data_IF_135200580312
#
_entry.id   IF_135200580312
#
_cell.length_a   1.000
_cell.length_b   1.000
_cell.length_c   1.000
_cell.angle_alpha   90.00
_cell.angle_beta   90.00
_cell.angle_gamma   90.00
#
_symmetry.space_group_name_H-M   'P 1'
#
loop_
_entity.id
_entity.type
_entity.pdbx_description
1 polymer ?
#
# COMPACT_ATOMS: atom_id res chain seq x y z
N UNK A 1 -8.33 -2.61 -29.16
CA UNK A 1 -10.38 -2.18 -29.22
C UNK A 1 -10.85 -2.69 -27.96
N UNK A 2 -11.10 -4.07 -27.91
CA UNK A 2 -11.28 -4.91 -26.64
C UNK A 2 -11.01 -4.07 -25.21
N UNK A 3 -9.91 -4.18 -25.49
CA UNK A 3 -9.08 -3.81 -23.83
C UNK A 3 -9.59 -2.08 -23.39
N UNK A 4 -9.43 -1.23 -24.52
CA UNK A 4 -9.98 -0.03 -24.54
C UNK A 4 -11.57 0.05 -24.09
N UNK A 5 -12.26 -1.10 -24.36
CA UNK A 5 -14.12 -1.11 -24.33
C UNK A 5 -13.89 -1.06 -22.65
N UNK A 6 -13.31 -2.50 -22.21
CA UNK A 6 -13.48 -2.96 -20.97
C UNK A 6 -12.79 -2.00 -20.20
N UNK A 7 -11.75 -1.11 -20.03
CA UNK A 7 -10.82 -0.23 -19.20
C UNK A 7 -12.38 0.83 -19.52
N UNK A 8 -13.03 1.43 -20.67
CA UNK A 8 -14.13 3.00 -20.25
C UNK A 8 -15.60 1.39 -19.39
N UNK A 9 -16.06 0.62 -19.78
CA UNK A 9 -17.03 -0.27 -18.91
C UNK A 9 -16.89 0.15 -17.62
N UNK A 10 -15.66 -0.56 -16.87
CA UNK A 10 -14.76 -0.67 -15.72
C UNK A 10 -14.98 1.00 -14.71
N UNK A 11 -14.30 1.86 -15.79
CA UNK A 11 -14.95 2.91 -15.16
C UNK A 11 -16.56 3.85 -15.14
N UNK A 12 -17.32 3.04 -15.88
CA UNK A 12 -18.69 3.60 -16.03
C UNK A 12 -18.83 3.19 -14.86
N UNK A 13 -18.73 1.86 -14.68
CA UNK A 13 -19.52 1.08 -13.73
C UNK A 13 -18.68 1.84 -12.61
N UNK A 14 -17.58 2.15 -12.24
CA UNK A 14 -17.01 3.12 -10.80
C UNK A 14 -18.05 4.33 -10.45
N UNK A 15 -18.12 5.28 -11.75
CA UNK A 15 -18.76 6.63 -11.73
C UNK A 15 -20.35 6.24 -11.55
N UNK A 16 -20.76 5.18 -11.91
CA UNK A 16 -22.01 4.86 -11.39
C UNK A 16 -22.29 4.58 -9.68
N UNK A 17 -21.35 3.24 -9.35
CA UNK A 17 -21.18 3.49 -7.90
C UNK A 17 -21.24 5.01 -7.14
N UNK A 18 -20.47 5.65 -7.43
CA UNK A 18 -19.67 6.92 -6.73
C UNK A 18 -21.46 7.89 -7.09
N UNK A 19 -21.83 7.86 -7.99
CA UNK A 19 -22.63 8.50 -8.05
C UNK A 19 -24.10 8.11 -6.98
N UNK A 20 -24.49 7.04 -6.87
CA UNK A 20 -25.41 5.97 -6.44
C UNK A 20 -24.81 6.41 -4.39
N UNK A 21 -24.07 6.36 -4.35
CA UNK A 21 -23.72 6.06 -3.03
C UNK A 21 -23.06 7.76 -2.53
N UNK A 22 -23.05 8.45 -3.52
CA UNK A 22 -22.38 10.20 -2.88
C UNK A 22 -24.41 10.81 -3.66
N UNK A 23 -25.16 10.33 -3.89
CA UNK A 23 -26.63 10.93 -3.99
C UNK A 23 -26.85 11.92 -2.86
N UNK A 24 -26.83 11.44 -1.63
CA UNK A 24 -27.40 12.16 -0.50
C UNK A 24 -26.65 12.92 0.85
N UNK A 25 -25.25 13.22 0.45
CA UNK A 25 -24.19 13.70 1.10
C UNK A 25 -23.10 14.27 0.28
N UNK A 26 -22.78 15.36 0.53
CA UNK A 26 -21.67 16.12 0.41
C UNK A 26 -21.20 16.63 1.73
N UNK A 27 -21.35 16.12 3.06
CA UNK A 27 -20.56 16.56 4.61
C UNK A 27 -19.46 16.06 4.39
N UNK A 28 -18.07 17.04 5.15
CA UNK A 28 -17.26 16.55 5.58
C UNK A 28 -16.69 15.46 6.48
N UNK A 29 -17.89 15.46 7.12
CA UNK A 29 -18.25 13.93 8.09
C UNK A 29 -18.31 12.85 7.22
N UNK A 30 -19.49 12.74 6.12
CA UNK A 30 -19.32 11.68 4.91
C UNK A 30 -17.81 11.68 4.45
N UNK A 31 -17.23 12.81 4.12
CA UNK A 31 -16.09 12.63 3.39
C UNK A 31 -14.44 11.89 3.79
N UNK A 32 -14.84 12.20 5.11
CA UNK A 32 -13.74 11.97 6.11
C UNK A 32 -14.16 10.33 6.59
N UNK A 33 -15.47 10.04 7.49
CA UNK A 33 -15.82 8.88 7.96
C UNK A 33 -16.88 7.90 7.69
N UNK A 34 -17.09 8.73 6.37
CA UNK A 34 -18.28 7.74 6.10
C UNK A 34 -19.55 7.75 7.21
N UNK A 35 -19.76 9.01 8.01
CA UNK A 35 -20.81 8.97 9.32
C UNK A 35 -19.85 7.72 10.00
N UNK A 36 -20.00 6.84 10.45
CA UNK A 36 -19.35 5.71 11.03
C UNK A 36 -20.41 4.73 10.91
N UNK A 37 -20.74 3.89 9.60
CA UNK A 37 -21.80 3.28 8.95
C UNK A 37 -22.04 1.92 8.27
N UNK A 38 -20.05 2.47 7.90
CA UNK A 38 -19.90 1.12 6.97
C UNK A 38 -19.36 -0.28 7.51
N UNK A 39 -20.44 -1.61 6.96
CA UNK A 39 -20.16 -2.57 7.60
C UNK A 39 -18.63 -3.42 7.32
N UNK A 40 -18.33 -3.68 8.58
CA UNK A 40 -17.10 -3.90 8.83
C UNK A 40 -16.32 -5.24 7.86
N UNK A 41 -17.44 -6.14 7.12
CA UNK A 41 -16.54 -7.09 6.53
C UNK A 41 -16.58 -6.72 4.94
N UNK A 42 -16.76 -5.50 4.53
CA UNK A 42 -17.15 -4.45 3.23
C UNK A 42 -15.53 -3.89 3.55
N UNK A 43 -15.40 -2.92 5.20
CA UNK A 43 -14.31 -2.49 4.81
C UNK A 43 -13.22 -3.61 4.96
N UNK A 44 -13.21 -4.81 5.40
CA UNK A 44 -12.29 -5.64 5.66
C UNK A 44 -11.96 -6.26 4.44
N UNK A 45 -12.74 -6.75 3.37
CA UNK A 45 -12.53 -7.22 1.98
C UNK A 45 -12.01 -6.06 1.12
N UNK A 46 -12.71 -4.59 1.26
CA UNK A 46 -11.85 -3.48 0.56
C UNK A 46 -10.65 -3.36 1.31
N UNK A 47 -10.14 -3.61 2.37
CA UNK A 47 -8.73 -3.01 2.73
C UNK A 47 -7.78 -4.21 2.16
N UNK A 48 -8.32 -5.30 1.90
CA UNK A 48 -7.22 -6.72 1.24
C UNK A 48 -7.14 -5.90 0.11
N UNK A 49 -7.90 -5.62 -1.07
CA UNK A 49 -7.83 -5.19 -2.31
C UNK A 49 -6.69 -3.86 -2.44
N UNK A 50 -7.16 -2.97 -1.30
CA UNK A 50 -6.85 -1.63 -1.25
C UNK A 50 -5.04 -1.59 -1.05
N UNK A 51 -4.68 -2.84 0.09
CA UNK A 51 -3.16 -3.01 0.33
C UNK A 51 -2.29 -3.65 -1.01
N UNK A 52 -3.30 -4.63 -1.38
CA UNK A 52 -2.81 -5.60 -3.18
C UNK A 52 -2.80 -4.61 -3.79
N UNK A 53 -2.08 -3.67 -4.15
CA UNK A 53 -1.83 -2.36 -5.03
C UNK A 53 -1.35 -3.15 -6.92
N UNK A 54 -1.68 -2.54 -7.78
CA UNK A 54 -1.32 -3.23 -9.19
C UNK A 54 0.12 -3.47 -9.45
N UNK A 55 1.16 -3.32 -8.28
CA UNK A 55 2.57 -3.56 -8.17
C UNK A 55 2.84 -4.56 -7.00
N UNK A 56 2.11 -5.05 -6.25
CA UNK A 56 1.95 -6.69 -5.70
C UNK A 56 1.13 -7.63 -7.19
N UNK A 57 0.24 -7.17 -7.40
CA UNK A 57 -0.13 -8.00 -8.46
C UNK A 57 1.06 -8.30 -10.20
N UNK A 58 1.74 -7.18 -9.74
CA UNK A 58 3.04 -7.75 -11.02
C UNK A 58 4.20 -8.18 -10.14
N UNK A 59 4.64 -7.80 -9.11
CA UNK A 59 6.10 -7.94 -8.62
C UNK A 59 5.99 -9.26 -7.72
N UNK A 60 4.67 -9.59 -6.85
CA UNK A 60 4.99 -10.83 -5.93
C UNK A 60 4.93 -11.76 -6.81
N UNK A 61 4.62 -12.20 -7.73
CA UNK A 61 4.37 -13.32 -8.56
C UNK A 61 5.62 -13.96 -9.58
N UNK A 62 6.49 -11.96 -9.69
CA UNK A 62 7.98 -11.81 -10.28
C UNK A 62 9.21 -12.50 -9.02
N UNK A 63 8.63 -12.29 -7.59
CA UNK A 63 9.54 -12.02 -6.50
C UNK A 63 10.15 -13.47 -6.49
N UNK A 64 9.25 -14.47 -6.63
CA UNK A 64 9.60 -15.91 -6.96
C UNK A 64 11.01 -16.53 -7.43
N UNK A 65 10.77 -15.71 -8.57
CA UNK A 65 12.33 -16.02 -9.12
C UNK A 65 13.77 -15.80 -8.27
N UNK A 66 13.63 -14.93 -8.10
CA UNK A 66 14.88 -14.46 -7.06
C UNK A 66 15.30 -14.87 -5.27
N UNK A 67 13.76 -14.55 -4.85
CA UNK A 67 13.66 -15.26 -3.29
C UNK A 67 12.63 -16.01 -2.76
N UNK A 68 12.67 -16.92 -3.84
CA UNK A 68 11.09 -17.95 -3.61
C UNK A 68 10.04 -17.52 -3.13
N UNK A 69 9.16 -18.25 -2.35
CA UNK A 69 8.08 -18.22 -1.77
C UNK A 69 8.48 -17.30 -0.05
N UNK A 70 9.60 -16.50 -0.19
CA UNK A 70 10.08 -16.36 0.83
C UNK A 70 9.42 -14.94 1.64
N UNK A 71 8.74 -14.25 0.94
CA UNK A 71 8.08 -13.04 1.00
C UNK A 71 6.51 -13.84 2.39
N UNK A 72 6.76 -14.83 2.49
CA UNK A 72 5.08 -15.33 2.80
C UNK A 72 5.83 -15.61 4.44
N UNK A 73 7.03 -15.57 4.77
CA UNK A 73 7.25 -15.33 6.13
C UNK A 73 6.46 -13.69 6.40
N UNK A 74 7.58 -12.52 6.13
CA UNK A 74 7.02 -11.71 6.45
C UNK A 74 5.63 -11.43 6.26
N UNK A 75 4.32 -12.03 5.45
CA UNK A 75 3.07 -11.98 5.38
C UNK A 75 2.42 -12.74 6.69
N UNK A 76 3.02 -13.82 7.11
CA UNK A 76 3.23 -14.10 8.61
C UNK A 76 3.36 -12.95 9.69
N UNK A 77 4.52 -12.75 9.56
CA UNK A 77 4.17 -11.10 10.45
C UNK A 77 3.32 -10.35 10.82
N UNK A 78 2.87 -10.30 9.31
CA UNK A 78 1.85 -8.96 9.27
C UNK A 78 0.99 -9.20 10.26
N UNK A 79 0.14 -10.86 10.37
CA UNK A 79 -0.66 -11.26 11.32
C UNK A 79 -0.32 -10.30 12.62
N UNK A 80 0.50 -10.80 13.77
CA UNK A 80 0.95 -10.47 14.74
C UNK A 80 0.74 -8.86 14.35
N UNK A 81 1.19 -8.10 13.53
CA UNK A 81 1.54 -6.56 13.14
C UNK A 81 -0.30 -5.90 13.22
N UNK A 82 -1.09 -6.81 12.90
CA UNK A 82 -2.82 -6.87 12.63
C UNK A 82 -3.08 -6.88 13.88
N UNK A 83 -3.01 -7.93 14.94
CA UNK A 83 -3.51 -7.77 16.03
C UNK A 83 -2.83 -6.65 17.12
N UNK A 84 -1.70 -6.35 17.05
CA UNK A 84 -1.38 -5.18 17.56
C UNK A 84 -1.95 -3.67 17.06
N UNK A 85 -2.14 -3.39 16.13
CA UNK A 85 -3.41 -2.33 15.50
C UNK A 85 -4.63 -2.33 16.05
N UNK A 86 -5.06 -3.88 16.07
CA UNK A 86 -6.84 -3.92 16.23
C UNK A 86 -6.61 -3.66 18.17
N UNK A 87 -5.70 -4.26 18.87
CA UNK A 87 -5.55 -4.02 20.70
C UNK A 87 -4.90 -3.03 21.15
N UNK A 88 -3.76 -2.94 20.48
CA UNK A 88 -3.39 -1.19 20.66
C UNK A 88 -3.87 -0.14 20.78
N UNK A 89 -3.36 -0.22 19.00
CA UNK A 89 -3.92 1.39 18.44
C UNK A 89 -5.58 1.85 18.84
N UNK A 90 -6.32 0.92 17.31
CA UNK A 90 -7.78 1.29 17.58
C UNK A 90 -8.41 1.41 18.68
N UNK A 91 -8.52 0.65 20.32
CA UNK A 91 -8.78 1.30 21.58
C UNK A 91 -8.09 2.76 21.22
N UNK A 92 -7.24 3.01 21.65
CA UNK A 92 -6.70 4.73 21.35
C UNK A 92 -7.87 5.52 20.70
N UNK A 93 -7.20 5.06 19.36
CA UNK A 93 -8.43 6.31 18.22
C UNK A 93 -9.58 6.32 18.09
N UNK A 94 -10.40 5.22 18.96
CA UNK A 94 -11.77 5.25 19.19
C UNK A 94 -12.31 5.98 20.18
N UNK A 95 -11.73 5.89 21.48
CA UNK A 95 -11.85 6.49 23.02
C UNK A 95 -11.65 8.30 22.71
N UNK A 96 -10.28 8.23 21.74
CA UNK A 96 -10.37 9.55 21.75
C UNK A 96 -11.13 10.23 20.49
N UNK A 97 -12.47 9.85 19.72
CA UNK A 97 -13.42 10.05 18.83
C UNK A 97 -12.17 11.03 17.48
N UNK A 98 -11.23 10.01 17.18
CA UNK A 98 -10.04 11.38 16.25
C UNK A 98 -10.92 10.98 14.80
N UNK A 99 -10.74 12.16 14.28
CA UNK A 99 -10.95 12.13 12.81
C UNK A 99 -9.53 11.60 11.81
N UNK A 100 -8.29 12.26 12.15
CA UNK A 100 -7.13 11.74 11.91
C UNK A 100 -6.48 11.11 13.11
N UNK A 101 -5.54 9.81 13.14
CA UNK A 101 -4.79 9.79 13.76
C UNK A 101 -3.45 10.35 14.27
N UNK A 102 -3.20 11.44 13.87
CA UNK A 102 -2.29 12.69 13.91
C UNK A 102 -2.58 12.79 15.39
N UNK A 103 -4.02 13.40 15.36
CA UNK A 103 -4.65 14.27 16.67
C UNK A 103 -4.50 14.04 17.67
N UNK A 104 -3.73 12.62 18.19
CA UNK A 104 -3.18 11.86 18.87
C UNK A 104 -2.17 12.35 19.40
N UNK A 105 -0.98 12.22 18.82
CA UNK A 105 0.72 12.93 19.29
C UNK A 105 0.10 14.73 19.51
N UNK A 106 -0.65 15.58 18.86
CA UNK A 106 -0.85 16.55 19.29
C UNK A 106 -1.09 16.63 21.19
N UNK A 107 -2.28 16.02 21.43
CA UNK A 107 -3.34 16.11 22.90
C UNK A 107 -1.73 15.37 23.47
N UNK A 108 -0.85 14.47 23.25
CA UNK A 108 0.44 13.75 24.35
C UNK A 108 1.47 14.44 24.03
N UNK A 109 2.33 15.17 22.92
CA UNK A 109 3.73 15.49 22.85
C UNK A 109 3.52 16.85 22.25
N UNK A 110 2.51 17.61 21.31
CA UNK A 110 2.38 18.90 21.39
C UNK A 110 2.02 19.54 19.72
N UNK A 111 1.91 20.13 19.59
CA UNK A 111 1.52 20.68 17.92
C UNK A 111 2.66 20.80 17.10
N UNK A 112 3.54 20.90 17.27
CA UNK A 112 4.58 20.43 16.57
C UNK A 112 4.91 18.88 15.94
N UNK A 113 4.91 18.38 17.12
CA UNK A 113 5.26 17.02 16.69
C UNK A 113 4.02 16.34 15.84
N UNK A 114 2.63 16.95 16.01
CA UNK A 114 1.52 16.36 15.54
C UNK A 114 1.61 17.08 14.27
N UNK A 115 2.04 18.19 14.07
CA UNK A 115 2.10 19.07 12.33
C UNK A 115 3.27 17.87 11.87
N UNK A 116 4.43 17.63 12.35
CA UNK A 116 5.41 16.35 12.13
C UNK A 116 5.29 15.32 11.39
N UNK A 117 4.35 14.97 12.30
CA UNK A 117 3.70 13.22 11.84
C UNK A 117 3.00 13.33 11.34
N UNK A 118 2.10 14.62 10.77
CA UNK A 118 1.27 14.40 9.32
C UNK A 118 1.85 14.88 8.25
N UNK A 119 3.31 15.83 8.23
CA UNK A 119 3.97 15.96 7.32
C UNK A 119 4.49 14.97 6.71
N UNK A 120 5.42 14.14 7.85
CA UNK A 120 5.77 12.82 7.48
C UNK A 120 4.91 12.31 6.88
N UNK A 121 3.53 12.10 7.24
CA UNK A 121 2.52 10.66 6.51
C UNK A 121 2.34 11.72 4.93
N UNK A 122 1.66 12.85 4.82
CA UNK A 122 1.76 12.94 3.65
C UNK A 122 2.83 13.28 2.59
N UNK A 123 3.97 13.24 3.23
CA UNK A 123 5.45 12.96 1.92
C UNK A 123 5.30 11.71 2.02
N UNK A 124 5.17 10.79 2.74
CA UNK A 124 5.46 8.97 2.89
C UNK A 124 4.49 8.51 1.79
N UNK A 125 2.61 9.13 1.84
CA UNK A 125 1.92 8.43 0.89
C UNK A 125 1.91 9.18 0.08
N UNK A 126 2.14 10.07 -0.80
CA UNK A 126 2.32 11.10 -1.79
C UNK A 126 3.33 10.18 -2.51
N UNK A 127 4.61 10.32 -1.98
CA UNK A 127 5.82 9.71 -2.84
C UNK A 127 5.53 7.91 -3.33
N UNK A 128 4.80 7.34 -1.88
CA UNK A 128 4.63 5.86 -2.34
C UNK A 128 3.69 5.59 -3.09
N UNK A 129 2.56 6.41 -2.71
CA UNK A 129 0.87 6.03 -3.91
C UNK A 129 1.51 6.22 -5.02
N UNK A 130 2.45 7.70 -5.45
CA UNK A 130 2.78 7.53 -6.45
C UNK A 130 3.41 6.88 -7.51
N UNK A 131 4.26 6.30 -6.70
CA UNK A 131 5.35 5.14 -7.20
C UNK A 131 4.54 4.09 -7.73
N UNK A 132 3.56 3.26 -6.89
CA UNK A 132 2.86 2.15 -7.16
C UNK A 132 1.69 2.81 -8.17
N UNK A 133 1.24 4.17 -8.96
CA UNK A 133 0.45 4.44 -9.72
C UNK A 133 1.06 4.85 -11.07
N UNK A 134 2.48 5.16 -10.92
CA UNK A 134 3.70 4.82 -12.10
C UNK A 134 3.53 3.87 -12.85
N UNK A 135 4.16 2.47 -12.30
CA UNK A 135 4.17 1.48 -12.39
C UNK A 135 2.75 1.12 -13.28
N UNK A 136 1.53 1.07 -13.11
CA UNK A 136 -0.09 0.91 -13.80
C UNK A 136 -0.09 2.22 -14.96
N UNK A 137 0.44 3.03 -15.06
CA UNK A 137 0.38 4.04 -15.99
C UNK A 137 1.71 3.80 -17.07
N UNK A 138 2.47 2.87 -16.36
CA UNK A 138 3.81 2.50 -17.77
C UNK A 138 2.92 1.27 -18.29
N UNK A 139 2.27 0.61 -17.63
CA UNK A 139 1.64 -1.25 -18.22
C UNK A 139 0.22 -0.85 -19.19
N UNK A 140 -0.25 0.15 -18.58
CA UNK A 140 -1.05 0.50 -19.44
C UNK A 140 -1.21 1.38 -20.82
N UNK A 141 0.43 2.33 -20.72
CA UNK A 141 1.11 3.10 -21.61
C UNK A 141 1.31 1.96 -22.58
N UNK A 142 2.53 1.05 -22.22
CA UNK A 142 2.78 0.22 -23.13
C UNK A 142 1.75 -1.28 -23.88
N UNK A 143 0.87 -1.16 -23.10
CA UNK A 143 -0.07 -2.57 -23.41
C UNK A 143 -0.96 -1.94 -24.24
N UNK A 144 -1.77 -0.66 -24.16
CA UNK A 144 -2.68 -0.23 -24.03
C UNK A 144 -2.78 1.00 -25.08
N UNK A 145 -1.99 1.89 -24.70
CA UNK A 145 -2.19 3.23 -25.06
C UNK A 145 -1.12 3.90 -26.55
N UNK A 146 -0.20 2.97 -26.61
CA UNK A 146 0.80 3.16 -27.55
C UNK A 146 0.38 2.56 -28.53
N UNK A 147 -0.31 1.77 -28.97
CA UNK A 147 -1.10 1.20 -29.75
C UNK A 147 -1.80 2.31 -30.28
N UNK A 148 -2.10 3.15 -30.01
CA UNK A 148 -3.35 4.03 -30.28
C UNK A 148 -2.75 5.63 -30.20
N UNK A 149 -1.56 5.83 -30.01
CA UNK A 149 -0.90 6.86 -30.12
C UNK A 149 -0.97 8.08 -28.72
N UNK A 150 -1.25 7.11 -28.04
CA UNK A 150 -1.39 8.74 -26.95
C UNK A 150 -0.19 8.38 -26.19
N UNK A 151 0.56 9.54 -25.52
CA UNK A 151 1.85 9.83 -25.03
C UNK A 151 1.72 9.81 -23.78
N UNK A 152 2.73 9.85 -23.04
CA UNK A 152 2.70 9.68 -21.59
C UNK A 152 2.36 10.40 -20.72
N UNK A 153 3.07 11.83 -21.06
CA UNK A 153 1.95 12.65 -20.52
C UNK A 153 0.69 13.42 -20.32
N UNK A 154 -0.07 12.69 -20.88
CA UNK A 154 -1.85 12.71 -21.89
C UNK A 154 -2.55 11.46 -20.82
N UNK A 155 -1.78 10.18 -21.12
CA UNK A 155 -1.86 8.95 -20.06
C UNK A 155 -2.26 9.27 -18.51
N UNK A 156 -1.39 9.85 -17.88
CA UNK A 156 -1.18 10.12 -16.26
C UNK A 156 -2.50 11.32 -16.03
N UNK A 157 -2.51 12.32 -16.74
CA UNK A 157 -3.42 13.05 -16.41
C UNK A 157 -5.17 12.78 -16.69
N UNK A 158 -4.94 12.21 -17.24
CA UNK A 158 -6.27 11.22 -17.82
C UNK A 158 -6.65 10.33 -16.92
N UNK A 159 -5.64 9.32 -16.12
CA UNK A 159 -6.14 8.53 -15.32
C UNK A 159 -5.95 8.90 -13.82
N UNK A 160 -5.71 10.24 -13.37
CA UNK A 160 -5.33 11.19 -12.12
C UNK A 160 -7.14 11.70 -12.25
N UNK A 161 -7.53 12.44 -13.00
CA UNK A 161 -8.35 12.78 -13.26
C UNK A 161 -9.73 11.86 -13.03
N UNK A 162 -9.67 10.79 -13.83
CA UNK A 162 -10.88 9.89 -13.59
C UNK A 162 -11.23 9.74 -12.21
N UNK A 163 -10.12 9.07 -11.21
CA UNK A 163 -9.53 8.91 -9.64
C UNK A 163 -10.35 10.25 -9.28
N UNK A 164 -9.88 11.45 -9.32
CA UNK A 164 -10.90 13.16 -8.88
C UNK A 164 -12.37 12.95 -9.23
N UNK A 165 -12.39 12.46 -9.90
CA UNK A 165 -14.17 12.69 -10.38
C UNK A 165 -15.24 11.49 -9.43
N UNK A 166 -14.94 9.59 -9.87
CA UNK A 166 -15.46 9.80 -8.56
C UNK A 166 -15.14 9.65 -7.38
N UNK A 167 -13.93 10.19 -6.77
CA UNK A 167 -13.46 10.46 -5.39
C UNK A 167 -14.15 11.51 -4.73
N UNK A 168 -14.39 12.78 -5.52
CA UNK A 168 -14.50 14.14 -5.21
C UNK A 168 -15.98 14.65 -4.20
N UNK A 169 -16.75 13.78 -4.07
CA UNK A 169 -18.08 14.24 -3.62
C UNK A 169 -18.13 12.99 -2.42
N UNK A 170 -18.24 11.67 -2.46
CA UNK A 170 -18.29 11.18 -1.37
C UNK A 170 -17.09 10.62 -0.48
N UNK A 171 -15.55 10.80 -1.07
CA UNK A 171 -14.68 10.42 -0.40
C UNK A 171 -15.00 8.90 0.11
N UNK A 172 -14.14 8.76 1.55
CA UNK A 172 -13.98 7.53 2.07
C UNK A 172 -15.24 6.39 2.22
N UNK A 173 -16.61 7.39 2.18
CA UNK A 173 -17.87 6.74 2.35
C UNK A 173 -18.27 5.81 0.65
N UNK A 174 -17.41 6.92 -0.36
CA UNK A 174 -17.71 5.91 -1.75
C UNK A 174 -16.41 4.31 -1.59
N UNK A 175 -15.51 5.16 -1.15
CA UNK A 175 -14.66 4.03 -1.47
C UNK A 175 -14.47 2.50 -0.79
N UNK A 176 -15.23 2.64 0.39
CA UNK A 176 -15.71 1.12 0.87
C UNK A 176 -16.54 0.66 0.03
N UNK A 177 -17.19 1.14 -0.75
CA UNK A 177 -17.79 0.45 -1.82
C UNK A 177 -17.35 0.02 -3.24
N UNK A 178 -16.27 1.10 -3.91
CA UNK A 178 -15.77 0.81 -5.06
C UNK A 178 -14.57 -0.13 -4.59
N UNK A 179 -13.98 -0.32 -3.35
CA UNK A 179 -12.53 -0.90 -2.95
C UNK A 179 -12.95 -2.26 -2.83
N UNK A 180 -14.43 -2.12 -2.09
CA UNK A 180 -15.16 -4.12 -2.54
C UNK A 180 -15.32 -4.56 -4.27
N UNK A 181 -15.71 -3.98 -4.82
CA UNK A 181 -16.28 -4.06 -6.21
C UNK A 181 -14.70 -4.17 -7.17
N UNK A 182 -13.44 -3.98 -6.87
CA UNK A 182 -11.87 -3.53 -7.28
C UNK A 182 -11.98 -4.65 -6.18
N UNK A 183 -11.80 -5.15 -5.51
CA UNK A 183 -11.72 -6.24 -4.72
C UNK A 183 -11.60 -7.13 -5.96
N UNK A 184 -12.97 -7.69 -5.84
CA UNK A 184 -13.39 -8.51 -6.32
C UNK A 184 -13.11 -8.94 -7.75
N UNK A 185 -12.99 -7.82 -8.51
CA UNK A 185 -12.44 -7.45 -9.72
C UNK A 185 -11.25 -8.31 -10.25
N UNK A 186 -10.49 -8.07 -9.00
CA UNK A 186 -8.76 -8.12 -8.62
C UNK A 186 -8.85 -9.96 -8.93
N UNK A 187 -9.57 -10.45 -7.67
CA UNK A 187 -9.41 -11.51 -6.94
C UNK A 187 -9.57 -12.26 -8.37
N UNK A 188 -10.89 -12.51 -8.95
CA UNK A 188 -11.81 -12.78 -10.31
C UNK A 188 -10.56 -13.02 -11.45
N UNK A 189 -9.73 -11.89 -11.44
CA UNK A 189 -8.80 -11.55 -12.95
C UNK A 189 -7.53 -12.95 -12.30
N UNK A 190 -6.60 -12.43 -11.04
CA UNK A 190 -6.43 -13.10 -10.84
C UNK A 190 -6.44 -15.29 -10.67
N UNK A 191 -7.64 -15.13 -10.25
CA UNK A 191 -7.97 -16.83 -10.17
C UNK A 191 -7.85 -17.39 -11.97
N UNK A 192 -8.56 -16.18 -12.39
CA UNK A 192 -8.73 -16.62 -14.30
C UNK A 192 -7.46 -16.60 -14.70
N UNK A 193 -6.99 -16.10 -14.14
CA UNK A 193 -5.32 -16.18 -14.90
C UNK A 193 -4.99 -17.32 -14.35
N UNK A 194 -4.65 -17.96 -13.22
CA UNK A 194 -4.41 -19.15 -12.59
C UNK A 194 -4.83 -20.38 -13.38
N UNK A 195 -6.52 -20.29 -13.93
CA UNK A 195 -6.54 -21.55 -14.09
C UNK A 195 -6.23 -21.61 -15.74
N UNK A 196 -6.37 -20.57 -16.78
CA UNK A 196 -5.16 -20.46 -17.53
C UNK A 196 -3.93 -20.66 -17.99
N UNK A 197 -3.42 -20.51 -16.76
CA UNK A 197 -1.76 -21.06 -16.90
C UNK A 197 -1.81 -22.29 -16.46
N UNK A 198 -2.66 -22.90 -15.68
CA UNK A 198 -2.98 -24.58 -15.45
C UNK A 198 -3.27 -25.20 -16.13
N UNK A 199 -4.22 -24.73 -17.23
CA UNK A 199 -4.46 -25.30 -18.39
C UNK A 199 -3.53 -25.25 -19.45
N UNK A 200 -2.58 -24.05 -19.37
CA UNK A 200 -1.55 -23.99 -21.07
C UNK A 200 -0.46 -25.43 -19.99
N UNK A 201 -0.28 -25.30 -18.95
CA UNK A 201 0.59 -26.46 -18.33
C UNK A 201 -0.01 -27.66 -18.89
N UNK A 202 -1.23 -27.99 -19.10
CA UNK A 202 -2.04 -29.08 -19.27
C UNK A 202 -2.18 -30.12 -17.43
N UNK A 203 -2.12 -29.19 -17.16
CA UNK A 203 -2.68 -29.82 -15.66
C UNK A 203 -4.19 -29.74 -14.75
N UNK A 204 -4.27 -30.66 -14.11
CA UNK A 204 -5.37 -30.77 -13.43
C UNK A 204 -5.10 -29.76 -12.10
N UNK A 205 -6.28 -28.64 -11.73
CA UNK A 205 -5.97 -28.08 -10.45
C UNK A 205 -5.04 -29.15 -9.07
N UNK A 206 -5.56 -30.42 -8.83
CA UNK A 206 -4.33 -30.87 -7.96
C UNK A 206 -3.41 -31.18 -8.38
N UNK A 207 -3.00 -31.66 -9.73
CA UNK A 207 -1.56 -31.32 -10.36
C UNK A 207 -0.82 -30.31 -10.05
N UNK A 208 -1.22 -29.31 -10.21
CA UNK A 208 -0.41 -27.94 -10.57
C UNK A 208 -0.60 -27.46 -8.96
N UNK A 209 -1.20 -28.16 -7.80
CA UNK A 209 -0.80 -27.70 -6.72
C UNK A 209 -0.24 -28.75 -5.95
N UNK A 210 0.39 -29.65 -6.43
CA UNK A 210 1.31 -31.26 -6.33
C UNK A 210 2.91 -30.57 -6.76
N UNK A 211 2.25 -30.27 -7.53
CA UNK A 211 3.90 -29.31 -8.47
C UNK A 211 4.40 -28.41 -7.89
N UNK A 212 3.24 -27.73 -7.84
CA UNK A 212 4.00 -26.14 -6.86
C UNK A 212 4.32 -26.94 -5.40
N UNK A 213 3.94 -27.71 -4.70
CA UNK A 213 4.30 -27.91 -3.41
C UNK A 213 6.02 -28.51 -3.80
N UNK A 214 6.13 -29.08 -4.80
CA UNK A 214 7.71 -29.75 -4.73
C UNK A 214 8.52 -29.27 -6.00
N UNK A 215 8.22 -27.71 -6.36
CA UNK A 215 9.06 -26.78 -6.85
C UNK A 215 10.27 -26.48 -6.05
N UNK A 216 11.31 -26.32 -6.48
CA UNK A 216 12.71 -25.89 -6.06
C UNK A 216 12.57 -24.15 -5.33
N UNK A 217 11.52 -23.52 -6.15
CA UNK A 217 11.23 -21.85 -5.80
C UNK A 217 9.94 -22.10 -4.83
N UNK A 218 9.37 -23.25 -3.99
CA UNK A 218 8.57 -22.94 -3.46
C UNK A 218 8.88 -23.00 -1.80
N UNK A 219 10.58 -22.84 -1.17
CA UNK A 219 10.69 -22.80 -0.29
C UNK A 219 10.02 -21.35 0.41
N UNK A 220 9.88 -21.42 1.58
CA UNK A 220 8.93 -20.58 2.54
C UNK A 220 9.84 -19.91 3.77
N UNK A 221 10.60 -21.17 3.96
CA UNK A 221 11.09 -20.42 5.44
C UNK A 221 12.79 -20.98 5.26
N UNK A 222 13.65 -19.38 5.72
CA UNK A 222 14.93 -19.71 5.65
C UNK A 222 15.56 -19.20 7.28
N UNK A 223 15.61 -20.34 7.92
CA UNK A 223 16.42 -20.18 9.15
C UNK A 223 17.90 -20.32 9.30
N UNK A 224 18.40 -21.02 8.31
CA UNK A 224 19.66 -21.17 8.43
C UNK A 224 20.89 -19.91 8.07
N UNK A 225 20.11 -19.27 7.39
CA UNK A 225 21.06 -18.24 7.13
C UNK A 225 20.92 -16.88 7.59
N UNK A 226 21.70 -16.72 8.87
CA UNK A 226 21.09 -15.47 9.77
C UNK A 226 21.68 -14.31 9.03
N UNK A 227 23.00 -13.67 8.27
CA UNK A 227 23.31 -12.89 7.39
C UNK A 227 22.33 -12.56 6.30
N UNK A 228 21.78 -13.70 6.23
CA UNK A 228 20.51 -13.29 4.65
C UNK A 228 19.72 -12.79 4.94
N UNK A 229 19.02 -11.42 4.15
CA UNK A 229 18.19 -10.61 4.50
C UNK A 229 16.69 -11.32 4.17
N UNK A 230 16.82 -12.44 3.75
CA UNK A 230 15.74 -13.29 3.45
C UNK A 230 15.35 -14.72 4.52
N UNK A 231 16.31 -14.34 5.76
CA UNK A 231 16.05 -14.80 7.11
C UNK A 231 15.10 -14.69 7.99
N UNK A 232 14.40 -15.71 8.46
CA UNK A 232 12.83 -15.66 8.83
C UNK A 232 12.18 -14.74 10.22
N UNK A 233 13.43 -14.61 11.02
CA UNK A 233 12.85 -13.67 11.70
C UNK A 233 13.03 -12.25 11.65
N UNK A 234 14.16 -11.55 10.52
CA UNK A 234 13.83 -10.44 9.61
C UNK A 234 13.09 -10.15 9.32
N UNK A 235 12.47 -11.00 8.39
CA UNK A 235 11.00 -11.10 7.74
C UNK A 235 10.21 -10.46 8.61
N UNK A 236 9.97 -11.60 9.22
CA UNK A 236 8.69 -11.47 10.15
C UNK A 236 8.82 -10.44 11.53
N UNK A 237 9.97 -9.94 11.67
CA UNK A 237 9.75 -8.59 12.64
C UNK A 237 9.65 -7.58 11.76
N UNK A 238 10.49 -8.05 10.74
CA UNK A 238 9.85 -6.39 9.78
C UNK A 238 8.33 -6.69 9.39
N UNK A 239 7.71 -7.66 8.83
CA UNK A 239 6.54 -7.54 8.69
C UNK A 239 5.74 -6.85 9.85
N UNK A 240 5.64 -6.95 11.18
CA UNK A 240 5.28 -6.74 12.29
C UNK A 240 5.33 -5.32 11.92
N UNK A 241 6.62 -4.73 11.69
CA UNK A 241 6.45 -2.91 12.14
C UNK A 241 6.22 -2.70 11.00
N UNK A 242 6.26 -3.56 9.46
CA UNK A 242 5.78 -2.41 8.67
C UNK A 242 4.49 -2.30 8.85
N UNK A 243 3.34 -3.02 9.09
CA UNK A 243 2.15 -3.34 9.52
C UNK A 243 1.47 -2.42 10.58
N UNK A 244 2.26 -2.14 11.37
CA UNK A 244 2.02 -1.12 12.35
C UNK A 244 1.95 0.14 11.83
N UNK A 245 3.16 0.57 11.11
CA UNK A 245 3.66 1.90 10.26
C UNK A 245 2.28 1.93 9.51
N UNK A 246 2.41 1.28 8.43
CA UNK A 246 1.69 1.44 7.37
C UNK A 246 0.19 1.03 7.26
N UNK A 247 -0.05 0.53 8.36
CA UNK A 247 -1.60 0.45 8.68
C UNK A 247 -2.14 0.71 9.78
N UNK A 248 -1.44 1.16 10.87
CA UNK A 248 -1.85 1.26 11.85
C UNK A 248 -0.99 2.87 11.94
N UNK A 249 -0.07 3.29 11.94
CA UNK A 249 0.18 4.65 11.73
C UNK A 249 -0.10 5.63 10.48
N UNK A 250 -0.97 4.90 9.62
CA UNK A 250 -0.82 5.50 8.20
C UNK A 250 -2.86 5.68 8.14
N UNK A 251 -2.63 7.39 7.78
CA UNK A 251 -4.27 7.48 7.79
C UNK A 251 -5.22 6.90 6.65
N UNK A 252 -4.70 6.96 5.76
CA UNK A 252 -5.65 6.00 4.49
C UNK A 252 -6.19 4.98 4.82
N UNK A 253 -5.36 4.03 5.79
CA UNK A 253 -6.10 2.39 6.27
C UNK A 253 -6.85 2.42 7.58
N UNK A 254 -6.30 3.53 8.39
CA UNK A 254 -7.19 4.10 9.86
C UNK A 254 -8.21 4.41 9.45
N UNK A 255 -8.37 5.60 8.28
CA UNK A 255 -9.81 5.96 8.08
C UNK A 255 -10.56 5.02 7.65
N UNK A 256 -10.34 4.02 6.69
CA UNK A 256 -10.95 3.10 6.46
C UNK A 256 -11.40 2.61 8.12
N UNK A 257 -10.85 1.46 8.59
CA UNK A 257 -11.16 1.53 10.04
C UNK A 257 -12.11 1.85 10.83
N UNK A 258 -11.88 3.18 10.72
CA UNK A 258 -12.27 4.21 11.85
C UNK A 258 -14.27 4.79 11.21
N UNK A 259 -14.39 4.02 9.97
CA UNK A 259 -15.87 4.06 9.23
C UNK A 259 -16.55 3.13 9.83
N UNK A 260 -16.02 2.16 10.53
CA UNK A 260 -16.72 1.20 11.26
C UNK A 260 -17.52 1.28 12.43
N UNK A 261 -18.79 0.99 12.97
CA UNK A 261 -20.13 1.53 14.03
C UNK A 261 -19.24 1.58 15.25
N UNK A 262 -18.10 0.80 15.68
CA UNK A 262 -17.51 0.39 17.02
C UNK A 262 -16.47 0.20 16.82
N UNK A 263 -16.11 -0.05 18.08
CA UNK A 263 -14.10 -0.35 18.12
C UNK A 263 -14.23 -1.87 17.91
N UNK A 264 -15.38 -2.57 18.61
CA UNK A 264 -15.32 -4.26 18.13
C UNK A 264 -15.45 -4.58 16.80
N UNK A 265 -16.10 -3.86 15.67
CA UNK A 265 -16.71 -3.90 14.34
C UNK A 265 -15.28 -3.52 13.87
N UNK A 266 -14.00 -2.91 14.35
CA UNK A 266 -13.27 -2.33 13.55
C UNK A 266 -12.28 -3.21 13.79
N UNK A 267 -12.28 -3.74 14.72
CA UNK A 267 -11.19 -4.76 15.43
C UNK A 267 -11.52 -6.47 14.46
N UNK A 268 -12.68 -6.59 14.46
CA UNK A 268 -12.76 -7.70 13.44
C UNK A 268 -12.35 -7.79 11.95
N UNK A 269 -13.27 -6.35 11.47
CA UNK A 269 -12.42 -6.12 10.11
C UNK A 269 -10.64 -6.15 10.17
N UNK A 270 -9.93 -5.73 10.79
CA UNK A 270 -8.38 -5.34 11.06
C UNK A 270 -7.92 -7.19 10.88
N UNK A 271 -8.70 -7.71 11.96
CA UNK A 271 -8.20 -8.72 12.26
C UNK A 271 -7.96 -10.20 10.89
N UNK A 272 -9.54 -9.52 10.02
CA UNK A 272 -10.05 -10.70 9.08
C UNK A 272 -8.98 -10.48 8.01
N UNK A 273 -8.75 -9.08 7.91
CA UNK A 273 -8.29 -8.28 6.76
C UNK A 273 -6.67 -8.72 7.20
N UNK A 274 -6.15 -9.31 8.09
CA UNK A 274 -4.51 -9.63 8.36
C UNK A 274 -4.83 -10.70 8.04
N UNK A 275 -5.59 -12.01 8.69
CA UNK A 275 -5.42 -13.37 8.20
C UNK A 275 -6.14 -13.17 6.46
N UNK A 276 -6.80 -12.65 5.84
CA UNK A 276 -6.93 -12.94 4.23
C UNK A 276 -6.45 -12.58 3.56
N UNK A 277 -5.46 -11.46 4.25
CA UNK A 277 -3.83 -10.89 3.00
C UNK A 277 -2.72 -11.90 2.78
N UNK A 278 -2.28 -13.31 3.89
CA UNK A 278 -1.61 -14.37 3.92
C UNK A 278 -1.92 -15.58 2.49
N UNK A 279 -3.53 -15.54 2.11
CA UNK A 279 -3.51 -16.72 1.53
C UNK A 279 -3.81 -15.79 0.01
N UNK A 280 -4.34 -14.52 0.05
CA UNK A 280 -3.91 -14.03 -0.91
C UNK A 280 -2.52 -13.52 -1.98
N UNK A 281 -1.60 -13.06 -1.05
CA UNK A 281 -0.09 -13.57 -1.35
C UNK A 281 0.09 -14.52 -1.37
N UNK A 282 -0.06 -16.00 -0.97
CA UNK A 282 0.11 -17.42 -1.61
C UNK A 282 -0.66 -17.45 -3.03
N UNK A 283 -1.72 -16.64 -3.23
CA UNK A 283 -2.10 -16.96 -4.58
C UNK A 283 -0.88 -16.78 -5.58
N UNK A 284 -0.17 -15.44 -5.23
CA UNK A 284 0.20 -14.69 -6.31
C UNK A 284 1.55 -15.36 -6.04
N UNK A 285 2.05 -15.71 -5.40
CA UNK A 285 3.42 -17.01 -5.45
C UNK A 285 2.59 -17.83 -5.82
N UNK A 286 1.69 -18.54 -5.96
CA UNK A 286 1.84 -19.88 -6.81
C UNK A 286 1.67 -19.62 -8.10
N UNK A 287 1.19 -18.49 -8.23
CA UNK A 287 1.36 -17.81 -9.42
C UNK A 287 2.70 -17.74 -10.29
N UNK A 288 3.48 -17.06 -9.57
CA UNK A 288 4.92 -17.14 -9.86
C UNK A 288 5.55 -18.25 -10.32
N UNK A 289 5.64 -19.22 -9.55
CA UNK A 289 5.95 -20.85 -9.64
C UNK A 289 5.15 -21.33 -10.99
N UNK A 290 4.45 -21.25 -11.34
CA UNK A 290 3.22 -21.81 -12.28
C UNK A 290 3.75 -21.05 -13.64
N UNK A 291 4.31 -19.66 -13.68
CA UNK A 291 4.78 -19.16 -14.90
C UNK A 291 6.13 -19.03 -15.15
N UNK A 292 7.11 -19.62 -14.29
CA UNK A 292 7.87 -20.40 -14.27
C UNK A 292 8.06 -21.74 -14.84
N UNK A 293 7.06 -22.21 -14.38
CA UNK A 293 7.08 -23.93 -14.83
C UNK A 293 6.45 -23.37 -16.54
N UNK A 294 5.60 -22.79 -16.97
CA UNK A 294 5.64 -22.43 -17.91
C UNK A 294 6.56 -21.57 -18.88
N UNK A 295 7.42 -21.11 -18.65
CA UNK A 295 8.68 -20.48 -19.25
C UNK A 295 9.37 -21.58 -19.58
N UNK A 296 9.55 -22.76 -18.75
CA UNK A 296 10.52 -23.46 -18.92
C UNK A 296 9.81 -25.05 -20.02
N UNK A 297 8.40 -25.17 -19.55
CA UNK A 297 7.83 -25.63 -20.43
C UNK A 297 7.82 -25.09 -22.29
N UNK A 298 7.58 -23.91 -22.67
CA UNK A 298 7.53 -23.31 -23.59
C UNK A 298 9.19 -23.13 -24.18
N UNK A 299 10.54 -23.32 -23.32
CA UNK A 299 11.19 -22.95 -23.91
C UNK A 299 11.82 -21.40 -23.88
N UNK A 300 10.96 -20.63 -23.71
CA UNK A 300 10.92 -19.26 -23.18
C UNK A 300 12.37 -18.96 -21.80
N UNK A 301 13.07 -18.07 -22.12
CA UNK A 301 14.44 -17.75 -21.20
C UNK A 301 13.03 -16.39 -20.14
N UNK A 302 13.45 -16.96 -19.22
CA UNK A 302 13.21 -16.17 -18.03
C UNK A 302 13.48 -14.49 -18.06
N UNK A 303 12.42 -13.70 -17.43
CA UNK A 303 13.03 -11.85 -17.92
C UNK A 303 14.01 -11.46 -16.87
N UNK A 304 14.84 -10.35 -17.24
CA UNK A 304 15.49 -9.80 -16.06
C UNK A 304 15.39 -9.13 -14.92
N UNK A 305 14.42 -8.46 -15.03
CA UNK A 305 13.50 -7.87 -14.37
C UNK A 305 12.52 -8.86 -13.52
N UNK A 306 12.17 -8.71 -12.13
CA UNK A 306 11.05 -9.99 -11.79
C UNK A 306 9.95 -9.14 -11.95
N UNK A 307 9.60 -8.45 -12.10
CA UNK A 307 8.31 -7.59 -12.54
C UNK A 307 7.65 -7.56 -14.11
N UNK A 308 8.16 -8.10 -14.91
CA UNK A 308 8.31 -8.57 -16.10
C UNK A 308 7.53 -9.97 -16.43
N UNK A 309 7.84 -10.79 -15.54
CA UNK A 309 7.30 -12.23 -15.17
C UNK A 309 5.83 -12.50 -15.61
N UNK A 310 4.55 -11.91 -15.12
CA UNK A 310 3.90 -12.02 -15.27
C UNK A 310 3.11 -11.27 -16.38
N UNK A 311 3.60 -9.88 -16.82
CA UNK A 311 3.14 -9.04 -18.12
C UNK A 311 3.79 -10.03 -19.31
N UNK A 312 4.77 -10.43 -19.20
CA UNK A 312 5.52 -11.15 -20.60
C UNK A 312 4.58 -12.38 -20.60
N UNK A 313 3.98 -13.36 -19.81
CA UNK A 313 2.91 -14.11 -20.23
C UNK A 313 1.41 -13.61 -20.40
N UNK A 314 0.66 -12.71 -19.20
CA UNK A 314 -0.25 -12.00 -19.73
C UNK A 314 -0.57 -11.28 -20.66
N UNK A 315 -0.16 -9.94 -20.66
CA UNK A 315 0.11 -9.30 -21.48
C UNK A 315 0.55 -9.62 -23.01
N UNK A 316 1.25 -10.54 -23.42
CA UNK A 316 2.15 -10.91 -24.71
C UNK A 316 0.51 -11.07 -25.41
N UNK A 317 -0.49 -11.97 -24.92
CA UNK A 317 -1.75 -12.66 -25.56
C UNK A 317 -1.17 -14.08 -25.95
N UNK A 318 0.24 -14.50 -25.49
CA UNK A 318 0.55 -16.08 -25.72
C UNK A 318 -0.56 -16.87 -24.76
N UNK A 319 -1.53 -16.16 -23.58
CA UNK A 319 -2.46 -17.26 -23.24
C UNK A 319 -3.82 -17.21 -23.56
N UNK A 320 -3.63 -16.43 -24.86
CA UNK A 320 -5.43 -16.04 -25.26
C UNK A 320 -5.67 -14.19 -24.63
N UNK A 321 -6.56 -13.61 -26.09
CA UNK A 321 -6.99 -12.63 -25.50
C UNK A 321 -7.77 -12.16 -24.35
N UNK A 322 -8.84 -13.70 -23.69
CA UNK A 322 -8.69 -13.04 -22.54
C UNK A 322 -8.48 -12.66 -21.30
N UNK A 323 -7.10 -13.66 -21.05
CA UNK A 323 -6.24 -13.50 -20.07
C UNK A 323 -5.72 -11.89 -20.01
N UNK A 324 -5.17 -11.35 -21.08
CA UNK A 324 -4.87 -9.78 -21.96
C UNK A 324 -6.12 -8.78 -20.74
N UNK A 325 -7.11 -9.17 -21.25
CA UNK A 325 -8.44 -8.80 -20.82
C UNK A 325 -8.41 -8.35 -19.31
N UNK A 326 -8.30 -9.91 -18.92
CA UNK A 326 -8.57 -10.19 -17.06
C UNK A 326 -7.23 -9.62 -16.53
N UNK A 327 -5.59 -9.65 -16.86
CA UNK A 327 -4.83 -9.10 -16.43
C UNK A 327 -4.81 -7.24 -16.47
N UNK A 328 -5.45 -6.78 -17.13
CA UNK A 328 -5.80 -4.94 -17.54
C UNK A 328 -6.73 -4.68 -16.23
N UNK A 329 -7.59 -5.59 -16.48
CA UNK A 329 -8.47 -5.22 -15.27
C UNK A 329 -8.03 -5.31 -13.87
N UNK A 330 -7.77 -6.45 -14.02
CA UNK A 330 -6.57 -6.81 -12.64
C UNK A 330 -6.16 -5.91 -11.98
N UNK A 331 -4.83 -5.49 -12.52
CA UNK A 331 -3.62 -4.22 -12.57
C UNK A 331 -4.40 -3.01 -12.44
N UNK A 332 -5.69 -2.85 -13.37
CA UNK A 332 -6.45 -1.67 -12.75
C UNK A 332 -7.65 -1.50 -11.63
N UNK A 333 -7.57 -2.72 -11.24
CA UNK A 333 -8.73 -2.31 -10.46
C UNK A 333 -7.66 -2.04 -9.25
N UNK A 334 -6.61 -3.18 -8.86
CA UNK A 334 -5.78 -3.15 -7.51
C UNK A 334 -5.04 -1.67 -7.30
N UNK A 335 -5.04 -0.63 -8.56
CA UNK A 335 -4.12 0.31 -8.83
C UNK A 335 -4.97 1.73 -8.46
N UNK A 336 -6.30 1.55 -8.89
CA UNK A 336 -7.13 2.87 -8.58
C UNK A 336 -7.88 2.29 -7.14
N UNK A 337 -8.01 1.09 -6.19
CA UNK A 337 -8.28 1.02 -5.08
C UNK A 337 -6.86 1.83 -4.20
N UNK A 338 -5.80 1.59 -4.50
CA UNK A 338 -4.77 2.49 -4.12
C UNK A 338 -4.94 4.06 -4.15
N UNK A 339 -5.15 4.28 -5.28
CA UNK A 339 -4.20 5.47 -5.69
C UNK A 339 -5.46 6.66 -5.26
N UNK A 340 -7.18 6.31 -5.25
CA UNK A 340 -8.23 6.88 -4.65
C UNK A 340 -8.33 7.01 -3.45
N UNK A 341 -7.91 6.23 -2.45
CA UNK A 341 -7.64 5.89 -1.01
C UNK A 341 -6.70 6.70 -0.47
N UNK A 342 -5.38 6.99 -1.27
CA UNK A 342 -4.09 7.77 -0.91
C UNK A 342 -4.80 9.38 -0.94
N UNK A 343 -5.51 9.68 -2.55
CA UNK A 343 -5.74 11.17 -2.78
C UNK A 343 -6.47 11.30 -1.33
N UNK A 344 -7.54 10.61 -1.14
CA UNK A 344 -8.45 10.87 -0.15
C UNK A 344 -8.25 11.65 1.47
N UNK A 345 -6.88 10.58 1.59
CA UNK A 345 -6.40 10.40 3.13
C UNK A 345 -5.34 11.81 3.34
N UNK A 346 -4.25 11.62 1.76
CA UNK A 346 -4.24 12.87 1.81
C UNK A 346 -5.04 14.33 1.72
N UNK A 347 -5.85 14.29 1.29
CA UNK A 347 -6.79 15.76 1.62
C UNK A 347 -7.43 15.82 2.70
N UNK A 348 -7.94 14.54 3.29
CA UNK A 348 -8.00 14.56 4.75
C UNK A 348 -7.40 15.03 5.37
N UNK A 349 -5.88 15.00 5.94
CA UNK A 349 -4.62 14.89 6.79
C UNK A 349 -4.69 16.26 6.14
N UNK A 350 -4.14 16.72 5.24
CA UNK A 350 -3.95 18.38 4.60
C UNK A 350 -5.12 19.50 5.18
N UNK A 351 -6.32 19.31 5.38
CA UNK A 351 -7.20 19.97 5.28
C UNK A 351 -7.51 19.81 7.03
N UNK A 352 -7.92 18.50 7.80
CA UNK A 352 -7.96 18.66 8.87
C UNK A 352 -6.14 18.91 9.78
N UNK A 353 -4.82 17.99 9.95
CA UNK A 353 -3.96 18.29 10.73
C UNK A 353 -3.48 19.48 10.33
N UNK A 354 -3.33 20.01 8.81
CA UNK A 354 -2.19 20.79 8.39
C UNK A 354 -2.79 22.29 8.57
N UNK A 355 -3.72 22.42 7.97
CA UNK A 355 -4.72 23.27 7.65
C UNK A 355 -5.61 24.01 8.67
N UNK A 356 -6.41 23.00 9.45
CA UNK A 356 -7.03 22.97 10.72
C UNK A 356 -8.19 23.57 10.73
N UNK A 357 -8.66 23.24 9.18
CA UNK A 357 -9.92 23.42 8.89
C UNK A 357 -10.96 22.19 8.29
N UNK A 358 -11.26 21.57 9.38
CA UNK A 358 -12.30 19.81 9.16
C UNK A 358 -13.82 20.91 8.26
N UNK A 359 -14.20 21.93 8.72
CA UNK A 359 -15.61 21.76 8.70
C UNK A 359 -16.29 22.79 6.91
N UNK A 360 -14.56 23.10 6.22
CA UNK A 360 -14.52 24.29 4.90
C UNK A 360 -15.02 23.08 3.82
N UNK A 361 -16.17 22.66 3.54
CA UNK A 361 -16.38 22.05 2.35
C UNK A 361 -15.67 22.53 1.29
N UNK A 362 -15.71 24.12 0.54
CA UNK A 362 -15.23 24.93 -0.17
C UNK A 362 -13.67 24.36 0.20
N UNK A 363 -13.09 25.12 0.81
CA UNK A 363 -11.42 24.06 0.60
C UNK A 363 -11.15 22.94 0.53
N UNK A 364 -11.59 21.61 1.43
CA UNK A 364 -11.64 20.51 1.05
C UNK A 364 -11.77 20.42 -0.54
N UNK A 365 -12.42 21.16 -1.14
CA UNK A 365 -12.56 20.34 -3.08
C UNK A 365 -12.00 21.16 -2.90
N UNK A 366 -11.27 22.28 -2.66
CA UNK A 366 -9.70 22.83 -3.56
C UNK A 366 -8.62 22.14 -3.48
N UNK A 367 -8.62 21.37 -2.19
CA UNK A 367 -7.20 20.75 -1.68
C UNK A 367 -7.39 19.68 -2.57
N UNK A 368 -8.67 18.50 -2.66
CA UNK A 368 -8.38 17.90 -3.29
C UNK A 368 -8.12 17.78 -4.71
N UNK A 369 -8.28 18.80 -5.28
CA UNK A 369 -8.31 19.06 -6.68
C UNK A 369 -6.61 19.50 -6.91
N UNK A 370 -6.04 19.93 -5.75
CA UNK A 370 -4.74 20.55 -5.66
C UNK A 370 -3.86 19.14 -5.51
N UNK A 371 -4.11 18.43 -4.67
CA UNK A 371 -3.59 16.85 -4.10
C UNK A 371 -3.78 15.84 -5.45
N UNK A 372 -4.51 16.38 -6.09
CA UNK A 372 -4.59 15.42 -7.36
C UNK A 372 -3.55 15.68 -8.63
N UNK A 373 -3.29 17.11 -8.74
CA UNK A 373 -2.28 17.71 -9.39
C UNK A 373 -1.21 17.35 -9.38
N UNK A 374 -0.79 17.68 -7.63
CA UNK A 374 0.31 17.16 -7.26
C UNK A 374 0.79 15.80 -7.48
N UNK A 375 -0.32 14.81 -7.05
CA UNK A 375 -0.42 13.15 -7.15
C UNK A 375 0.43 13.35 -8.56
N UNK A 376 -0.22 13.96 -9.30
CA UNK A 376 -0.09 13.73 -11.06
C UNK A 376 1.52 14.27 -11.37
N UNK A 377 2.11 15.09 -10.85
CA UNK A 377 3.63 16.02 -11.44
C UNK A 377 4.36 15.34 -10.24
N UNK A 378 4.04 13.74 -9.33
CA UNK A 378 5.02 13.18 -8.96
C UNK A 378 4.85 11.66 -9.77
N UNK A 379 3.91 11.49 -10.09
CA UNK A 379 3.80 10.40 -10.96
C UNK A 379 4.61 10.52 -12.51
N UNK A 380 4.71 11.74 -13.08
CA UNK A 380 5.34 12.13 -14.33
C UNK A 380 6.95 12.25 -13.59
N UNK A 381 7.18 12.95 -12.92
CA UNK A 381 8.75 13.05 -12.26
C UNK A 381 9.19 11.68 -11.77
N UNK A 382 8.53 10.34 -11.50
CA UNK A 382 9.03 9.13 -11.50
C UNK A 382 9.76 8.74 -12.70
N UNK A 383 9.16 8.81 -14.15
CA UNK A 383 9.32 8.89 -15.16
C UNK A 383 10.83 8.67 -15.09
N UNK A 384 11.35 9.90 -14.52
CA UNK A 384 12.71 10.19 -15.27
C UNK A 384 14.38 9.66 -14.12
N UNK A 385 13.56 9.36 -13.17
CA UNK A 385 13.92 7.96 -12.06
C UNK A 385 14.41 6.91 -12.19
N UNK A 386 13.83 6.09 -12.78
CA UNK A 386 13.22 4.71 -12.52
C UNK A 386 13.79 3.59 -13.04
N UNK A 387 15.14 2.82 -11.91
CA UNK A 387 16.35 1.80 -12.63
C UNK A 387 15.91 0.62 -11.43
N UNK A 388 15.07 0.12 -10.56
CA UNK A 388 15.24 -0.37 -9.67
C UNK A 388 13.59 -1.24 -9.46
N UNK A 389 13.53 -2.75 -8.79
CA UNK A 389 12.58 -2.77 -8.37
C UNK A 389 11.34 -2.11 -7.82
N UNK A 390 10.23 -1.79 -7.79
CA UNK A 390 9.32 -0.61 -7.87
C UNK A 390 9.25 -1.34 -5.90
N UNK A 391 8.94 -2.37 -5.99
CA UNK A 391 8.38 -2.80 -4.62
C UNK A 391 8.99 -2.79 -3.32
N UNK A 392 10.71 -3.26 -3.39
CA UNK A 392 11.84 -2.53 -2.96
C UNK A 392 11.89 -0.96 -2.63
N UNK A 393 12.22 -0.53 -3.93
CA UNK A 393 12.24 1.15 -3.55
C UNK A 393 10.93 1.71 -2.64
N UNK A 394 10.16 1.53 -2.83
CA UNK A 394 8.43 1.54 -2.02
C UNK A 394 9.11 0.88 -0.18
N UNK A 395 9.31 0.37 0.09
CA UNK A 395 9.74 -0.45 1.20
C UNK A 395 10.92 -0.22 1.84
N UNK A 396 11.65 0.54 1.10
CA UNK A 396 13.14 1.37 1.18
C UNK A 396 12.65 2.54 1.55
N UNK A 397 12.07 3.83 0.78
CA UNK A 397 11.41 4.80 0.82
C UNK A 397 10.32 4.71 2.36
N UNK A 398 9.49 4.00 2.31
CA UNK A 398 8.62 3.91 4.08
C UNK A 398 9.69 3.70 5.24
N UNK A 399 11.16 2.80 5.13
CA UNK A 399 12.08 2.90 6.22
C UNK A 399 12.15 4.26 6.46
N UNK A 400 12.90 5.08 5.39
CA UNK A 400 12.45 6.35 5.46
C UNK A 400 12.11 7.34 6.24
N UNK A 401 10.69 7.67 5.60
CA UNK A 401 9.71 8.15 5.67
C UNK A 401 8.76 7.83 7.03
N UNK A 402 8.53 6.32 7.15
CA UNK A 402 7.68 5.92 8.33
C UNK A 402 8.59 5.68 9.85
N UNK A 403 9.64 5.97 9.53
CA UNK A 403 10.44 5.66 10.81
C UNK A 403 10.36 6.45 12.15
N UNK A 404 10.47 8.19 11.40
CA UNK A 404 9.78 8.89 12.55
C UNK A 404 8.49 9.25 12.67
N UNK A 405 7.80 8.50 12.25
CA UNK A 405 6.50 8.21 12.53
C UNK A 405 5.90 7.16 13.72
N UNK A 406 6.96 6.24 13.18
CA UNK A 406 7.19 4.94 14.72
C UNK A 406 7.36 5.35 15.69
N UNK A 407 8.68 5.98 15.43
CA UNK A 407 8.96 6.73 16.92
C UNK A 407 8.36 7.69 17.48
N UNK A 408 8.11 8.90 16.91
CA UNK A 408 6.37 9.50 17.63
C UNK A 408 6.25 9.01 18.59
N UNK A 409 5.18 7.69 17.99
CA UNK A 409 3.73 7.39 18.08
C UNK A 409 4.57 6.13 19.56
N UNK A 410 5.23 5.24 19.05
CA UNK A 410 6.01 4.07 20.14
C UNK A 410 6.60 5.03 21.10
N UNK A 411 7.23 6.54 21.09
CA UNK A 411 7.19 7.08 22.25
C UNK A 411 5.93 7.54 22.79
N UNK A 412 5.17 8.11 22.58
CA UNK A 412 3.53 8.76 22.66
C UNK A 412 3.13 7.21 23.72
N UNK A 413 3.10 5.95 23.28
CA UNK A 413 2.26 5.48 23.78
C UNK A 413 2.95 4.84 24.50
N UNK A 414 4.21 4.71 24.54
CA UNK A 414 5.70 3.52 25.80
C UNK A 414 5.35 4.00 27.08
N UNK A 415 5.78 5.81 26.91
CA UNK A 415 6.18 6.88 27.49
C UNK A 415 5.17 7.75 27.89
N UNK A 416 5.36 8.49 29.61
CA UNK A 416 4.43 9.55 30.19
C UNK A 416 5.22 10.58 30.05
N UNK A 417 6.52 10.11 29.56
CA UNK A 417 7.35 11.61 29.37
C UNK A 417 6.85 12.61 28.56
N UNK A 418 6.76 13.95 28.75
CA UNK A 418 6.74 14.96 27.73
C UNK A 418 7.75 15.36 27.48
N UNK A 419 8.07 15.94 25.91
CA UNK A 419 9.28 16.48 25.54
C UNK A 419 8.88 17.88 25.41
N UNK A 420 10.39 18.10 24.73
CA UNK A 420 10.45 19.83 24.38
C UNK A 420 9.75 19.74 22.92
N UNK A 421 8.45 20.45 22.42
CA UNK A 421 8.12 20.01 21.49
C UNK A 421 8.64 20.91 20.21
N UNK A 422 9.43 21.89 20.36
CA UNK A 422 10.10 22.60 19.51
C UNK A 422 11.37 21.77 18.91
N UNK A 423 11.92 20.67 19.56
CA UNK A 423 12.98 19.95 18.97
C UNK A 423 12.60 19.19 18.42
N UNK A 424 11.27 18.38 18.26
CA UNK A 424 10.28 16.94 17.82
C UNK A 424 10.81 17.36 16.31
N UNK A 425 10.59 18.32 15.86
CA UNK A 425 10.60 18.20 14.13
C UNK A 425 11.97 17.55 14.02
N UNK A 426 13.20 18.53 14.60
CA UNK A 426 14.74 18.28 14.63
C UNK A 426 14.97 16.89 14.53
N UNK A 427 14.81 16.60 15.27
CA UNK A 427 15.12 14.92 15.60
C UNK A 427 14.36 13.96 14.52
N UNK A 428 13.42 14.18 14.36
CA UNK A 428 12.30 13.72 12.83
C UNK A 428 12.98 13.50 11.70
N UNK A 429 13.41 15.19 11.53
CA UNK A 429 14.53 15.12 10.48
C UNK A 429 16.08 14.57 10.36
N UNK A 430 16.27 14.42 11.90
CA UNK A 430 17.94 13.87 11.51
C UNK A 430 18.00 12.59 11.65
N UNK A 431 16.69 11.56 12.26
CA UNK A 431 16.78 10.12 12.19
C UNK A 431 16.77 9.45 10.80
N UNK A 432 16.32 9.44 10.26
CA UNK A 432 16.60 8.96 8.75
C UNK A 432 18.29 9.42 8.28
N UNK A 433 18.36 11.02 8.25
CA UNK A 433 20.15 10.95 7.66
C UNK A 433 21.24 10.56 8.44
N UNK A 434 20.42 9.85 9.62
CA UNK A 434 21.48 9.31 10.77
C UNK A 434 21.25 7.78 10.08
N UNK A 435 20.39 6.88 9.92
CA UNK A 435 19.55 5.84 9.43
C UNK A 435 20.39 5.70 8.04
N UNK A 436 20.47 6.91 7.58
CA UNK A 436 20.90 6.55 5.41
C UNK A 436 22.13 6.67 6.07
N UNK A 437 23.76 7.10 6.96
CA UNK A 437 24.69 7.41 7.10
C UNK A 437 24.97 5.77 7.55
N UNK A 438 24.50 5.32 8.58
CA UNK A 438 24.65 3.52 9.41
C UNK A 438 24.68 2.87 8.27
N UNK A 439 23.65 2.93 7.09
CA UNK A 439 22.97 1.80 5.92
C UNK A 439 24.71 2.00 5.45
N UNK A 440 24.36 3.10 4.60
CA UNK A 440 25.90 3.60 3.76
C UNK A 440 27.38 3.02 4.60
N UNK A 441 27.28 3.06 5.40
CA UNK A 441 28.44 2.91 6.09
C UNK A 441 28.84 1.57 6.56
N UNK A 442 27.36 0.79 7.25
CA UNK A 442 27.69 -0.81 7.08
C UNK A 442 27.54 -1.77 6.30
N UNK A 443 27.07 -0.66 5.11
CA UNK A 443 27.09 -1.57 3.47
C UNK A 443 28.89 -1.13 2.92
N UNK A 444 29.36 -0.07 2.93
CA UNK A 444 30.89 -0.34 2.60
C UNK A 444 31.82 -0.96 3.52
N UNK A 445 32.17 -0.96 5.04
CA UNK A 445 32.68 -1.69 6.28
C UNK A 445 32.71 -2.65 6.46
N UNK A 446 31.19 -3.26 6.29
CA UNK A 446 30.75 -4.40 7.10
C UNK A 446 30.28 -5.49 5.86
N UNK A 447 30.17 -5.04 4.41
CA UNK A 447 29.45 -5.50 3.52
C UNK A 447 27.86 -5.83 4.01
N UNK A 448 27.71 -5.17 5.20
CA UNK A 448 25.97 -5.32 5.32
C UNK A 448 25.32 -4.60 5.05
N UNK A 449 24.11 -4.77 4.15
CA UNK A 449 23.32 -3.65 4.10
C UNK A 449 22.08 -3.86 4.29
N UNK A 450 21.48 -3.12 4.77
CA UNK A 450 19.89 -3.23 5.80
C UNK A 450 19.02 -3.66 4.75
N UNK A 451 17.83 -4.52 5.01
CA UNK A 451 16.35 -4.51 4.49
C UNK A 451 15.44 -3.66 4.96
N UNK A 452 14.15 -4.49 5.12
CA UNK A 452 13.16 -3.80 5.65
C UNK A 452 13.18 -3.65 7.43
N UNK A 453 14.05 -3.71 7.86
CA UNK A 453 14.58 -4.07 9.11
C UNK A 453 15.49 -2.32 9.39
N UNK A 454 15.54 -1.49 8.39
CA UNK A 454 16.16 -0.04 8.51
C UNK A 454 14.77 0.80 9.31
N UNK A 455 13.62 0.51 8.73
CA UNK A 455 12.54 1.05 9.44
C UNK A 455 12.77 0.86 11.12
N UNK A 456 12.94 -0.62 11.77
CA UNK A 456 12.81 -0.04 12.82
C UNK A 456 14.32 0.26 13.40
N UNK A 457 15.05 0.35 13.18
CA UNK A 457 16.88 1.30 13.15
C UNK A 457 16.32 2.70 13.57
N UNK A 458 15.31 2.95 12.34
CA UNK A 458 14.62 5.01 12.77
C UNK A 458 14.00 5.10 13.08
N UNK A 459 13.11 4.50 13.35
CA UNK A 459 12.21 4.42 14.82
C UNK A 459 12.53 4.30 15.85
N UNK A 460 13.72 3.26 16.46
CA UNK A 460 14.55 3.60 17.15
C UNK A 460 15.25 5.04 17.83
N UNK A 461 15.72 5.13 16.69
CA UNK A 461 16.80 6.32 16.84
C UNK A 461 15.63 7.43 16.76
N UNK A 462 14.56 7.80 16.36
CA UNK A 462 13.80 8.78 16.52
C UNK A 462 13.14 8.75 17.91
N UNK A 463 12.95 7.42 18.44
CA UNK A 463 12.14 7.19 19.78
C UNK A 463 13.60 7.90 21.03
N UNK A 464 14.78 7.51 20.63
CA UNK A 464 16.19 7.60 21.61
C UNK A 464 16.06 9.26 21.61
N UNK A 465 15.86 9.79 20.34
CA UNK A 465 16.32 11.36 20.42
C UNK A 465 15.46 12.12 20.69
N UNK A 466 13.60 11.74 21.00
CA UNK A 466 12.93 12.12 21.56
C UNK A 466 12.95 12.12 23.25
N UNK A 467 13.57 10.96 24.07
CA UNK A 467 14.12 10.63 25.34
C UNK A 467 14.73 11.53 25.68
N UNK A 468 15.95 12.22 24.80
CA UNK A 468 17.03 13.21 25.00
C UNK A 468 16.51 14.36 25.34
N UNK A 469 15.52 15.20 24.79
CA UNK A 469 14.44 16.07 24.14
C UNK A 469 13.70 16.40 25.13
N UNK A 470 14.19 16.32 26.73
CA UNK A 470 13.23 16.78 28.27
C UNK A 470 12.41 18.10 28.16
N UNK A 471 11.49 18.53 28.38
CA UNK A 471 10.84 19.37 28.48
C UNK A 471 11.56 20.08 30.11
N UNK A 472 12.21 20.98 29.60
CA UNK A 472 12.05 21.98 31.11
C UNK A 472 11.29 21.70 32.11
N UNK A 473 11.46 21.56 33.30
CA UNK A 473 10.53 21.34 34.19
C UNK A 473 10.99 23.14 35.18
N UNK A 474 9.92 23.98 34.17
CA UNK A 474 9.65 25.61 34.50
C UNK A 474 9.40 25.41 36.57
#
# INVERSE_FOLDING_TARGET
MIIIITILAYFCVLLLFSHITARRTSSNETFYRANRRSPWYMVAFGMVGASISGITFVSVPGMVMKTDMTYLQMCIGFILGYFLVGFLLLPIYYRYNLTTIYSYLQQRLGERSYKTGASFFLLSKMTGAAVRFFVVCILLQRFVLDGVGVPFWVTVPMMVMLIWLYTRKGGIKTLVWTDSFQTTCMFAALILIIYHVVAALEMTPSEAITAIAHDSHSRIFVFDDWMSKLNFWKQFLSGVFVVIVMTGLDQDMMQKNLTCKSLREAQKDVCTYGFAFVPANLLFLSLGVLLMMLAQKQGVALPQAPDDLLPMFAASGVLGTLVVVLFTIGIVAASFSSADSALTAITTSLCVDILGKKDDVKLRKRMHLLVAFVFMLFIIAFKAINSTSVIDAIYILCSYTYGPLLGLFAFSLLTKRQVNDRWSPWVCIASPLICFAIDTLTSQYVGYKFGYELLMLNGALTFAGLALIKKETS
#
